data_IF_443896367584
#
_entry.id   IF_443896367584
#
_cell.length_a   1.000
_cell.length_b   1.000
_cell.length_c   1.000
_cell.angle_alpha   90.00
_cell.angle_beta   90.00
_cell.angle_gamma   90.00
#
_symmetry.space_group_name_H-M   'P 1'
#
loop_
_entity.id
_entity.type
_entity.pdbx_description
1 polymer ?
#
# COMPACT_ATOMS: atom_id res chain seq x y z
N UNK A 1 -33.09 -1.45 -27.74
CA UNK A 1 -32.98 -1.33 -27.32
C UNK A 1 -32.28 -1.22 -26.16
N UNK A 2 -32.35 -1.35 -26.00
CA UNK A 2 -31.69 -1.33 -25.26
C UNK A 2 -31.16 -1.33 -24.51
N UNK A 3 -30.72 -1.27 -24.37
CA UNK A 3 -29.80 -1.55 -23.84
C UNK A 3 -29.48 -1.27 -23.01
N UNK A 4 -29.46 -1.03 -22.84
CA UNK A 4 -28.82 -0.76 -22.10
C UNK A 4 -28.93 -0.38 -20.74
N UNK A 5 -28.82 -0.71 -21.29
CA UNK A 5 -28.11 -0.64 -20.94
C UNK A 5 -27.88 -0.34 -19.86
N UNK A 6 -27.69 -0.26 -20.46
CA UNK A 6 -26.73 -0.41 -19.61
C UNK A 6 -26.47 -0.21 -18.68
N UNK A 7 -26.09 -0.22 -18.41
CA UNK A 7 -25.73 0.68 -18.14
C UNK A 7 -25.39 0.90 -17.39
N UNK A 8 -25.27 0.41 -17.54
CA UNK A 8 -25.08 0.65 -16.96
C UNK A 8 -24.41 0.38 -16.01
N UNK A 9 -24.67 -0.46 -16.25
CA UNK A 9 -23.62 -0.19 -14.89
C UNK A 9 -23.42 0.11 -15.01
N UNK A 10 -22.96 -0.36 -15.02
CA UNK A 10 -22.61 0.68 -14.15
C UNK A 10 -21.77 -0.38 -13.47
N UNK A 11 -22.02 0.82 -13.89
CA UNK A 11 -20.99 1.20 -13.12
C UNK A 11 -21.13 0.94 -12.00
N UNK A 12 -20.69 0.75 -11.79
CA UNK A 12 -20.78 1.22 -10.91
C UNK A 12 -19.93 0.71 -10.63
N UNK A 13 -19.52 0.61 -10.85
CA UNK A 13 -19.11 0.35 -10.13
C UNK A 13 -18.67 0.47 -9.17
N UNK A 14 -18.50 0.89 -9.44
CA UNK A 14 -17.91 1.47 -8.85
C UNK A 14 -16.88 2.22 -7.68
N UNK A 15 -16.85 1.65 -8.07
CA UNK A 15 -16.50 1.38 -7.21
C UNK A 15 -15.38 1.85 -6.46
N UNK A 16 -15.01 2.51 -6.50
CA UNK A 16 -15.42 3.22 -5.12
C UNK A 16 -14.42 2.84 -3.80
N UNK A 17 -14.74 1.94 -3.90
CA UNK A 17 -13.54 1.29 -2.68
C UNK A 17 -12.24 1.02 -2.51
N UNK A 18 -11.91 2.21 -3.82
CA UNK A 18 -10.71 2.62 -3.81
C UNK A 18 -10.60 3.80 -2.87
N UNK A 19 -11.27 4.36 -2.19
CA UNK A 19 -10.98 5.67 -1.48
C UNK A 19 -10.30 5.22 -0.28
N UNK A 20 -10.29 3.73 0.06
CA UNK A 20 -9.92 3.47 1.63
C UNK A 20 -8.40 2.98 1.76
N UNK A 21 -7.89 3.52 0.20
CA UNK A 21 -6.11 3.41 0.39
C UNK A 21 -5.63 3.76 1.11
N UNK A 22 -4.75 2.55 2.04
CA UNK A 22 -3.77 3.07 3.04
C UNK A 22 -2.47 2.91 2.35
N UNK A 23 -1.41 3.44 2.93
CA UNK A 23 0.37 3.16 2.24
C UNK A 23 0.78 2.81 3.74
N UNK A 24 1.74 2.16 3.98
CA UNK A 24 2.65 1.52 4.77
C UNK A 24 4.44 1.43 4.16
N UNK A 25 5.16 2.08 5.26
CA UNK A 25 6.47 1.40 5.26
C UNK A 25 6.84 0.38 5.60
N UNK A 26 7.55 -0.78 5.03
CA UNK A 26 7.89 -1.53 5.29
C UNK A 26 9.38 -1.73 5.80
N UNK A 27 9.85 -2.60 6.28
CA UNK A 27 11.46 -2.99 5.66
C UNK A 27 11.03 -4.95 5.37
N UNK A 28 11.70 -4.61 3.99
CA UNK A 28 11.29 -6.15 3.47
C UNK A 28 12.92 -6.88 2.91
N UNK A 29 13.46 -7.66 3.42
CA UNK A 29 14.51 -8.36 3.55
C UNK A 29 15.29 -7.38 3.43
N UNK A 30 15.65 -6.82 4.07
CA UNK A 30 16.29 -5.90 4.50
C UNK A 30 16.50 -4.27 3.30
N UNK A 31 15.48 -4.12 2.77
CA UNK A 31 15.19 -2.95 2.08
C UNK A 31 13.96 -1.70 2.52
N UNK A 32 13.88 -0.92 2.73
CA UNK A 32 12.62 0.01 2.70
C UNK A 32 11.75 0.06 1.59
N UNK A 33 10.17 -0.41 1.74
CA UNK A 33 9.63 -0.27 0.80
C UNK A 33 8.53 0.34 1.26
N UNK A 34 7.59 0.62 0.29
CA UNK A 34 6.81 1.59 0.74
C UNK A 34 5.44 0.86 -0.18
N UNK A 35 4.12 0.44 0.33
CA UNK A 35 3.19 -0.44 0.21
C UNK A 35 1.98 -0.18 0.07
N UNK A 36 0.82 -0.65 -0.84
CA UNK A 36 -0.50 -0.01 -0.56
C UNK A 36 -1.03 -1.10 0.04
N UNK A 37 -0.34 -2.43 0.30
CA UNK A 37 -0.59 -4.28 0.73
C UNK A 37 -1.07 -3.76 2.43
N UNK A 38 -1.67 -4.33 3.35
CA UNK A 38 -1.61 -4.44 4.68
C UNK A 38 -0.82 -5.81 4.69
N UNK A 39 -0.44 -5.56 6.24
CA UNK A 39 0.20 -6.71 6.91
C UNK A 39 0.05 -7.53 6.10
N UNK A 40 -1.40 -7.91 6.50
CA UNK A 40 -2.12 -9.25 6.29
C UNK A 40 -1.70 -10.19 4.79
N UNK A 41 -2.04 -8.95 3.82
CA UNK A 41 -1.53 -8.77 1.98
C UNK A 41 0.31 -9.31 2.11
N UNK A 42 0.76 -8.59 2.51
CA UNK A 42 2.42 -8.57 2.82
C UNK A 42 2.87 -9.80 2.67
N UNK A 43 2.05 -10.44 3.91
CA UNK A 43 2.52 -12.06 3.93
C UNK A 43 2.22 -13.03 3.03
N UNK A 44 0.66 -12.62 2.18
CA UNK A 44 0.65 -13.58 1.48
C UNK A 44 1.44 -13.26 0.39
N UNK A 45 1.87 -11.89 -0.37
CA UNK A 45 2.66 -11.91 -1.68
C UNK A 45 4.11 -11.96 -1.18
N UNK A 46 4.28 -11.73 0.02
CA UNK A 46 5.73 -11.85 0.21
C UNK A 46 6.19 -12.75 1.39
N UNK A 47 5.57 -13.68 2.16
CA UNK A 47 6.07 -14.32 2.96
C UNK A 47 6.55 -13.59 4.37
N UNK A 48 7.24 -14.08 5.03
CA UNK A 48 8.09 -13.40 6.30
C UNK A 48 8.87 -12.49 6.62
N UNK A 49 9.61 -12.32 5.43
CA UNK A 49 10.63 -11.72 6.13
C UNK A 49 10.35 -9.81 5.44
N UNK A 50 9.17 -9.55 6.42
CA UNK A 50 9.41 -7.95 6.60
C UNK A 50 8.78 -7.77 8.16
N UNK A 51 8.81 -6.09 8.23
CA UNK A 51 7.96 -6.00 9.45
C UNK A 51 7.61 -4.54 8.97
N UNK A 52 6.58 -4.14 9.71
CA UNK A 52 6.44 -2.78 9.54
C UNK A 52 7.12 -1.88 10.49
N UNK A 53 7.54 -0.73 9.50
CA UNK A 53 7.96 0.54 9.82
C UNK A 53 7.15 1.93 10.07
N UNK A 54 6.16 2.05 11.00
CA UNK A 54 5.96 3.17 11.28
C UNK A 54 3.94 2.72 11.12
N UNK A 55 3.07 3.89 11.20
CA UNK A 55 2.29 3.60 11.27
C UNK A 55 1.61 3.70 9.84
N UNK A 56 -0.06 3.30 9.77
CA UNK A 56 -0.12 3.22 7.78
C UNK A 56 -0.83 4.80 7.41
N UNK A 57 -0.58 5.18 6.69
CA UNK A 57 -1.03 6.28 5.96
C UNK A 57 -1.84 6.54 5.01
N UNK A 58 -2.43 7.68 5.13
CA UNK A 58 -3.77 8.06 3.82
C UNK A 58 -3.04 8.15 2.79
N UNK A 59 -2.35 8.41 2.33
CA UNK A 59 -1.14 9.08 1.07
C UNK A 59 -0.09 8.71 0.99
N UNK A 60 0.18 8.41 -0.06
CA UNK A 60 0.86 7.97 -1.19
C UNK A 60 2.61 8.84 -0.27
N UNK A 61 2.16 10.13 -0.60
CA UNK A 61 3.45 11.01 -0.40
C UNK A 61 3.41 11.18 1.01
N UNK A 62 2.69 10.74 2.09
CA UNK A 62 3.08 10.67 3.88
C UNK A 62 3.67 9.39 3.61
N UNK A 63 3.55 8.52 3.31
CA UNK A 63 4.16 7.41 3.67
C UNK A 63 5.77 7.66 3.23
N UNK A 64 5.81 8.08 1.89
CA UNK A 64 7.46 8.35 1.23
C UNK A 64 8.09 8.98 1.83
N UNK A 65 7.27 10.50 2.77
CA UNK A 65 7.85 11.26 3.29
C UNK A 65 8.62 10.54 4.31
N UNK A 66 7.64 9.66 5.44
CA UNK A 66 8.35 9.30 6.69
C UNK A 66 8.96 8.34 6.33
N UNK A 67 9.15 7.54 5.21
CA UNK A 67 10.32 6.50 5.01
C UNK A 67 11.74 7.38 4.81
N UNK A 68 11.52 8.81 3.52
CA UNK A 68 12.86 9.81 3.35
C UNK A 68 13.27 9.95 5.09
N UNK A 69 12.44 10.36 5.66
CA UNK A 69 13.33 11.76 6.78
C UNK A 69 13.60 10.16 7.81
N UNK A 70 13.22 9.16 8.00
CA UNK A 70 13.81 8.35 9.32
C UNK A 70 14.25 7.09 8.76
N UNK A 71 14.31 7.03 7.48
CA UNK A 71 15.36 5.89 7.29
C UNK A 71 16.09 6.16 5.63
N UNK A 72 15.70 7.10 5.14
CA UNK A 72 16.41 7.43 4.20
C UNK A 72 16.05 7.30 2.78
N UNK A 73 15.07 6.72 2.75
CA UNK A 73 13.78 6.37 1.39
C UNK A 73 13.97 5.10 0.97
N UNK A 74 12.86 5.06 0.13
CA UNK A 74 12.91 3.52 -0.64
C UNK A 74 14.05 3.02 -1.21
N UNK A 75 14.52 1.68 -1.07
CA UNK A 75 15.47 0.87 -1.23
C UNK A 75 16.63 1.17 -0.59
N UNK A 76 16.57 2.16 0.97
CA UNK A 76 17.90 2.12 1.58
C UNK A 76 17.67 0.44 2.71
N UNK A 77 18.73 0.44 3.15
CA UNK A 77 18.74 -0.81 4.17
C UNK A 77 18.18 -0.66 5.85
N UNK A 78 17.84 -1.52 6.09
CA UNK A 78 17.20 -1.88 6.87
C UNK A 78 17.01 -2.82 7.54
N UNK A 79 16.48 -2.92 9.05
CA UNK A 79 16.93 -4.33 9.54
C UNK A 79 15.07 -4.34 10.60
N UNK A 80 14.66 -5.41 10.64
CA UNK A 80 13.50 -5.82 11.68
C UNK A 80 13.96 -5.95 12.85
N UNK A 81 14.78 -5.79 13.31
CA UNK A 81 15.48 -5.91 14.79
C UNK A 81 15.68 -4.70 15.58
#
# INVERSE_FOLDING_TARGET
MRLLIAAALGAVLLLPATAWANYFVYCDNGRIVVESRDPQQMRIARGSGFCQMGPAFDYLSSAQDFAQRNFGGQGRACSCR
#
